data_IF_022106704771
#
_entry.id   IF_022106704771
#
_cell.length_a   1.000
_cell.length_b   1.000
_cell.length_c   1.000
_cell.angle_alpha   90.00
_cell.angle_beta   90.00
_cell.angle_gamma   90.00
#
_symmetry.space_group_name_H-M   'P 1'
#
loop_
_entity.id
_entity.type
_entity.pdbx_description
1 polymer ?
#
# COMPACT_ATOMS: atom_id res chain seq x y z
N UNK A 1 24.47 11.46 -2.40
CA UNK A 1 25.91 10.64 -2.93
C UNK A 1 26.09 9.48 -1.93
N UNK A 2 26.28 9.76 -0.55
CA UNK A 2 26.59 8.54 0.68
C UNK A 2 25.52 7.75 0.49
N UNK A 3 24.41 7.72 0.20
CA UNK A 3 23.34 6.42 -0.15
C UNK A 3 23.77 5.61 -1.59
N UNK A 4 24.33 6.02 -2.21
CA UNK A 4 25.34 5.21 -3.45
C UNK A 4 26.39 4.39 -3.34
N UNK A 5 27.09 5.29 -2.33
CA UNK A 5 28.52 4.14 -1.13
C UNK A 5 27.80 3.53 -1.05
N UNK A 6 26.95 3.79 0.39
CA UNK A 6 26.60 2.75 1.21
C UNK A 6 25.75 1.34 -0.08
N UNK A 7 25.45 1.65 -0.93
CA UNK A 7 24.92 0.74 -2.34
C UNK A 7 25.93 -0.26 -2.55
N UNK A 8 27.11 0.92 -3.22
CA UNK A 8 28.29 0.51 -3.81
C UNK A 8 28.80 -0.60 -3.13
N UNK A 9 29.52 -0.19 -1.41
CA UNK A 9 29.43 -0.80 -0.79
C UNK A 9 29.00 -2.54 -0.37
N UNK A 10 27.99 -2.41 -0.48
CA UNK A 10 26.84 -3.48 0.22
C UNK A 10 26.76 -4.28 -0.87
N UNK A 11 26.83 -3.99 -2.67
CA UNK A 11 26.69 -4.85 -3.69
C UNK A 11 28.10 -5.38 -4.05
N UNK A 12 29.05 -4.73 -3.41
CA UNK A 12 30.43 -4.51 -3.94
C UNK A 12 30.53 -4.66 -5.60
N UNK A 13 30.15 -3.62 -5.69
CA UNK A 13 30.25 -2.99 -7.20
C UNK A 13 31.20 -2.17 -7.45
N UNK A 14 32.59 -2.78 -6.81
CA UNK A 14 33.86 -2.27 -7.07
C UNK A 14 34.90 -3.16 -7.04
N UNK A 15 35.95 -2.81 -7.75
CA UNK A 15 37.42 -3.92 -7.97
C UNK A 15 37.45 -4.71 -6.79
N UNK A 16 37.23 -5.70 -6.22
CA UNK A 16 37.97 -6.42 -5.66
C UNK A 16 39.35 -6.39 -5.22
N UNK A 17 40.23 -5.94 -6.69
CA UNK A 17 41.98 -6.35 -6.48
C UNK A 17 42.79 -5.02 -6.23
N UNK A 18 41.77 -3.87 -6.08
CA UNK A 18 42.49 -2.67 -6.21
C UNK A 18 41.91 -1.51 -4.77
N UNK A 19 41.47 -2.25 -3.77
CA UNK A 19 41.40 -1.92 -2.57
C UNK A 19 42.37 -1.49 -1.70
N UNK A 20 42.59 -0.38 -1.02
CA UNK A 20 43.36 -0.07 -0.28
C UNK A 20 43.28 0.46 1.23
N UNK A 21 43.78 0.79 1.98
CA UNK A 21 43.79 1.52 3.09
C UNK A 21 44.45 3.22 2.63
N UNK A 22 44.28 3.90 3.27
CA UNK A 22 45.41 5.45 3.15
C UNK A 22 46.44 4.90 3.33
N UNK A 23 46.86 4.06 4.30
CA UNK A 23 48.55 3.69 4.68
C UNK A 23 49.13 2.40 3.66
N UNK A 24 48.64 2.62 2.61
CA UNK A 24 48.43 1.17 1.47
C UNK A 24 48.66 -0.14 1.93
N UNK A 25 47.94 -0.38 2.95
CA UNK A 25 47.92 -1.57 2.98
C UNK A 25 46.37 -2.30 2.49
N UNK A 26 46.55 -3.42 1.59
CA UNK A 26 45.38 -4.11 0.75
C UNK A 26 43.97 -4.37 1.50
N UNK A 27 43.21 -4.23 1.25
CA UNK A 27 41.80 -4.14 1.92
C UNK A 27 41.01 -5.64 0.51
N UNK A 28 40.53 -6.55 1.29
CA UNK A 28 39.40 -7.44 0.99
C UNK A 28 38.36 -7.81 1.57
N UNK A 29 37.30 -6.88 1.15
CA UNK A 29 35.72 -6.69 1.55
C UNK A 29 35.10 -8.43 1.22
N UNK A 30 35.47 -9.68 2.59
CA UNK A 30 34.55 -10.54 2.40
C UNK A 30 32.82 -10.54 2.61
N UNK A 31 32.68 -9.85 3.56
CA UNK A 31 30.98 -9.52 4.12
C UNK A 31 31.06 -8.13 4.43
N UNK A 32 30.40 -7.60 3.33
CA UNK A 32 30.22 -6.07 3.54
C UNK A 32 29.50 -5.56 4.81
N UNK A 33 28.48 -6.88 5.55
CA UNK A 33 28.07 -6.57 6.89
C UNK A 33 26.48 -6.47 6.38
N UNK A 34 25.29 -5.96 7.62
CA UNK A 34 24.62 -6.09 7.38
C UNK A 34 24.04 -4.45 7.53
N UNK A 35 23.30 -4.03 6.64
CA UNK A 35 22.82 -2.81 6.80
C UNK A 35 22.29 -1.86 7.77
N UNK A 36 22.22 -1.30 8.40
CA UNK A 36 22.02 -0.60 9.65
C UNK A 36 21.26 0.44 8.75
N UNK A 37 20.01 0.86 9.42
CA UNK A 37 18.82 1.82 9.18
C UNK A 37 18.47 2.95 10.17
N UNK A 38 19.14 2.39 11.53
CA UNK A 38 18.78 2.57 13.04
C UNK A 38 19.87 3.76 13.50
N UNK A 39 20.01 4.16 14.33
CA UNK A 39 21.12 4.63 15.04
C UNK A 39 22.47 3.97 15.02
N UNK A 40 23.38 4.22 14.86
CA UNK A 40 24.98 3.28 15.33
C UNK A 40 25.73 3.12 13.69
N UNK A 41 26.69 2.61 14.02
CA UNK A 41 27.47 2.18 12.21
C UNK A 41 26.27 2.00 11.40
N UNK A 42 26.83 2.12 10.27
CA UNK A 42 26.10 1.73 8.34
C UNK A 42 26.04 0.38 8.28
N UNK A 43 27.24 -0.18 8.89
CA UNK A 43 26.83 -1.58 8.57
C UNK A 43 27.73 -2.69 9.26
N UNK A 44 26.86 -3.68 10.41
CA UNK A 44 27.13 -4.23 11.29
C UNK A 44 27.77 -5.75 11.10
N UNK A 45 28.94 -6.61 11.65
CA UNK A 45 29.38 -7.45 11.45
C UNK A 45 30.04 -7.38 9.94
N UNK A 46 30.75 -6.66 9.63
CA UNK A 46 31.30 -6.64 8.62
C UNK A 46 32.28 -7.88 8.51
N UNK A 47 32.79 -8.28 7.57
CA UNK A 47 34.40 -9.22 7.65
C UNK A 47 34.96 -8.42 6.45
N UNK A 48 35.96 -8.22 7.31
CA UNK A 48 37.62 -7.32 5.94
C UNK A 48 38.71 -8.04 6.60
N UNK A 49 39.27 -8.22 5.44
CA UNK A 49 40.66 -8.79 5.39
C UNK A 49 41.40 -7.49 5.56
N UNK A 50 42.77 -6.83 6.06
CA UNK A 50 43.29 -5.75 5.72
C UNK A 50 44.77 -6.20 6.11
N UNK A 51 45.63 -6.19 5.26
CA UNK A 51 46.69 -6.44 5.37
C UNK A 51 47.06 -8.07 5.64
N UNK A 52 46.27 -8.94 4.87
CA UNK A 52 46.29 -10.54 5.70
C UNK A 52 45.34 -10.73 6.86
N UNK A 53 44.99 -9.84 7.56
CA UNK A 53 44.62 -10.21 9.10
C UNK A 53 43.26 -9.75 8.81
N UNK A 54 42.20 -11.22 9.24
CA UNK A 54 40.82 -10.52 9.53
C UNK A 54 40.03 -9.95 10.44
N UNK A 55 39.70 -9.07 9.85
CA UNK A 55 39.14 -8.01 11.15
C UNK A 55 37.22 -8.59 11.07
N UNK A 56 36.70 -8.68 12.22
CA UNK A 56 35.19 -8.21 11.96
C UNK A 56 35.22 -7.47 12.75
N UNK A 57 34.18 -6.26 12.42
CA UNK A 57 33.26 -5.52 12.95
C UNK A 57 32.21 -4.70 12.26
N UNK A 58 32.26 -3.70 12.39
CA UNK A 58 31.04 -2.32 12.04
C UNK A 58 32.07 -1.79 10.84
N UNK A 59 31.26 -1.05 10.03
CA UNK A 59 31.36 -0.07 8.85
C UNK A 59 31.04 1.23 8.69
N UNK A 60 31.48 2.16 8.99
CA UNK A 60 31.00 3.71 8.73
C UNK A 60 31.47 4.04 7.35
N UNK A 61 30.35 4.60 6.65
CA UNK A 61 30.31 5.37 5.28
C UNK A 61 30.20 6.60 4.94
N UNK A 62 30.82 7.44 4.89
CA UNK A 62 30.88 8.79 4.26
C UNK A 62 30.94 9.36 3.14
N UNK A 63 30.68 10.72 2.61
CA UNK A 63 31.07 11.06 1.89
C UNK A 63 32.53 11.75 1.32
N UNK A 64 32.51 12.13 3.05
CA UNK A 64 34.10 12.80 3.38
C UNK A 64 34.22 12.77 4.43
N UNK A 65 35.56 11.92 4.63
CA UNK A 65 35.75 11.59 5.93
C UNK A 65 36.13 12.42 7.14
N UNK A 66 35.64 13.66 7.02
CA UNK A 66 35.80 15.10 8.06
C UNK A 66 34.07 14.61 8.66
N UNK A 67 33.69 14.20 7.71
CA UNK A 67 31.99 14.11 7.89
C UNK A 67 32.26 13.31 9.21
N UNK A 68 32.50 12.76 9.68
CA UNK A 68 32.99 11.60 11.00
C UNK A 68 32.66 12.90 12.36
N UNK A 69 33.38 13.94 12.43
CA UNK A 69 33.61 14.82 13.17
C UNK A 69 31.87 15.79 13.08
N UNK A 70 31.58 16.12 11.90
CA UNK A 70 30.27 16.64 11.89
C UNK A 70 28.88 16.14 12.37
N UNK A 71 29.26 14.59 12.30
CA UNK A 71 28.19 13.56 12.74
C UNK A 71 28.42 13.28 14.56
N UNK A 72 29.48 13.68 14.96
CA UNK A 72 30.11 13.63 16.57
C UNK A 72 30.24 12.17 16.70
N UNK A 73 30.74 11.38 15.66
CA UNK A 73 30.95 10.32 15.84
C UNK A 73 32.33 9.88 16.79
N UNK A 74 33.40 10.37 16.66
CA UNK A 74 34.57 10.73 17.57
C UNK A 74 33.68 11.08 19.09
N UNK A 75 32.84 11.12 19.65
CA UNK A 75 31.95 11.25 21.17
C UNK A 75 31.23 10.16 21.39
N UNK A 76 31.01 9.29 20.36
CA UNK A 76 29.68 8.27 20.77
C UNK A 76 30.82 6.90 20.76
N UNK A 77 30.55 6.20 21.70
CA UNK A 77 31.43 5.01 22.39
C UNK A 77 30.49 3.53 20.92
N UNK A 78 29.33 3.71 20.90
CA UNK A 78 28.99 3.16 19.51
C UNK A 78 29.53 2.77 18.53
N UNK A 79 30.41 4.06 17.86
CA UNK A 79 31.12 3.56 16.71
C UNK A 79 32.61 3.68 17.33
N UNK A 80 32.65 3.14 17.89
CA UNK A 80 34.36 2.45 18.99
C UNK A 80 34.80 1.23 18.63
N UNK A 81 33.70 0.47 17.97
CA UNK A 81 34.06 -1.08 17.28
C UNK A 81 34.04 -1.12 15.47
N UNK A 82 34.37 -0.09 14.66
CA UNK A 82 34.72 0.39 13.22
C UNK A 82 35.65 0.30 13.24
N UNK A 83 36.10 -0.99 12.49
CA UNK A 83 36.83 -1.49 11.96
C UNK A 83 37.32 -1.09 10.41
N UNK A 84 36.61 -0.45 10.15
CA UNK A 84 37.03 0.58 9.14
C UNK A 84 35.59 1.44 8.19
N UNK A 85 36.84 2.64 8.35
CA UNK A 85 35.95 3.91 7.99
C UNK A 85 36.00 4.06 5.93
N UNK A 86 34.85 4.34 5.55
CA UNK A 86 34.64 4.14 4.10
C UNK A 86 34.55 5.22 3.27
N UNK A 87 35.31 6.03 3.08
CA UNK A 87 35.20 7.23 2.29
C UNK A 87 34.94 7.45 0.50
N UNK A 88 33.57 8.38 0.02
CA UNK A 88 33.98 8.74 -0.86
C UNK A 88 35.59 9.83 -1.48
N UNK A 89 36.11 10.47 -0.10
CA UNK A 89 37.43 11.32 -0.18
C UNK A 89 37.60 11.42 1.25
N UNK A 90 39.05 10.72 1.51
CA UNK A 90 39.53 10.96 2.71
C UNK A 90 40.81 12.31 2.58
N UNK A 91 39.68 13.33 3.37
CA UNK A 91 40.03 14.38 3.60
C UNK A 91 40.83 15.12 5.08
N UNK A 92 40.63 14.25 6.17
CA UNK A 92 41.17 14.36 7.12
C UNK A 92 41.33 12.58 8.03
N UNK A 93 42.19 12.47 9.03
CA UNK A 93 41.97 11.29 10.19
C UNK A 93 40.51 11.44 11.08
N UNK A 94 40.21 10.12 10.85
CA UNK A 94 39.23 10.33 11.51
C UNK A 94 39.56 9.14 13.19
N UNK A 95 39.12 9.54 14.53
CA UNK A 95 39.44 9.38 15.35
C UNK A 95 38.17 8.80 16.29
N UNK A 96 38.07 7.73 17.07
CA UNK A 96 37.23 6.94 17.60
C UNK A 96 37.03 8.03 18.65
N UNK A 97 36.19 7.62 19.75
CA UNK A 97 35.62 8.54 21.35
C UNK A 97 37.00 8.17 22.36
N UNK A 98 37.94 7.14 21.91
CA UNK A 98 39.28 7.12 22.48
C UNK A 98 40.58 7.41 22.68
N UNK A 99 40.13 8.58 21.17
CA UNK A 99 41.62 9.24 20.58
C UNK A 99 42.25 8.28 19.57
N UNK A 100 41.97 6.95 19.16
CA UNK A 100 42.48 6.23 18.56
C UNK A 100 41.95 6.46 16.99
N UNK A 101 43.35 6.31 16.31
CA UNK A 101 43.33 6.73 14.57
C UNK A 101 42.24 5.29 14.04
N UNK A 102 41.36 5.43 13.38
CA UNK A 102 40.39 4.74 12.43
C UNK A 102 41.27 4.28 11.29
N UNK A 103 41.00 2.76 10.77
CA UNK A 103 41.38 2.24 9.93
C UNK A 103 40.44 3.34 8.47
N UNK A 104 41.19 4.09 7.94
CA UNK A 104 40.52 4.40 6.83
C UNK A 104 40.28 4.03 5.36
N UNK A 105 39.58 4.09 4.32
CA UNK A 105 39.62 3.78 2.80
C UNK A 105 38.69 4.51 2.17
N UNK A 106 39.53 5.26 1.05
CA UNK A 106 38.99 5.58 -0.09
C UNK A 106 37.96 4.81 -1.16
N UNK A 107 36.83 4.63 -1.62
CA UNK A 107 35.85 4.24 -2.12
C UNK A 107 35.35 5.02 -3.44
N UNK A 108 35.86 5.32 -4.76
CA UNK A 108 35.68 5.26 -5.64
C UNK A 108 34.34 4.55 -6.04
N UNK A 109 33.14 5.36 -6.35
CA UNK A 109 32.32 4.60 -7.25
C UNK A 109 32.38 4.56 -8.84
N UNK A 110 32.27 3.64 -9.40
CA UNK A 110 32.22 3.28 -10.77
C UNK A 110 31.91 4.10 -11.46
N UNK A 111 32.27 5.17 -12.00
CA UNK A 111 31.86 5.67 -13.14
C UNK A 111 30.48 5.23 -14.75
N UNK A 112 30.48 4.12 -14.46
CA UNK A 112 29.57 3.13 -15.07
C UNK A 112 28.07 3.19 -14.18
N UNK A 113 28.59 2.75 -12.58
CA UNK A 113 27.73 3.25 -11.76
C UNK A 113 26.85 4.43 -11.77
N UNK A 114 27.85 5.04 -11.75
CA UNK A 114 27.35 6.68 -11.17
C UNK A 114 26.40 7.30 -12.20
N UNK A 115 27.20 6.59 -13.61
CA UNK A 115 26.14 7.82 -14.85
C UNK A 115 24.89 6.72 -15.02
N UNK A 116 24.86 5.20 -14.64
CA UNK A 116 23.44 4.96 -14.38
C UNK A 116 22.55 5.19 -13.64
N UNK A 117 22.67 5.52 -12.54
CA UNK A 117 22.48 6.64 -10.89
C UNK A 117 21.58 6.98 -11.68
N UNK A 118 22.21 8.26 -12.38
CA UNK A 118 21.77 10.00 -13.00
C UNK A 118 20.77 9.58 -13.49
N UNK A 119 20.99 8.77 -14.70
CA UNK A 119 20.28 8.27 -15.58
C UNK A 119 18.35 8.65 -15.59
N UNK A 120 18.61 6.98 -14.23
CA UNK A 120 17.52 6.41 -13.46
C UNK A 120 16.75 7.74 -12.87
N UNK A 121 17.55 8.41 -12.27
CA UNK A 121 16.92 9.76 -11.36
C UNK A 121 16.64 11.15 -12.51
N UNK A 122 17.15 11.28 -13.61
CA UNK A 122 16.76 12.13 -14.45
C UNK A 122 15.47 11.83 -16.01
N UNK A 123 15.58 10.68 -15.73
CA UNK A 123 14.59 10.31 -17.12
C UNK A 123 12.99 10.36 -16.46
N UNK A 124 12.33 11.07 -16.93
CA UNK A 124 11.01 11.39 -16.77
C UNK A 124 9.66 10.40 -17.71
N UNK A 125 10.33 9.69 -18.05
CA UNK A 125 9.93 8.48 -18.84
C UNK A 125 9.63 7.18 -17.51
N UNK A 126 8.25 6.67 -17.80
CA UNK A 126 7.95 5.78 -16.72
C UNK A 126 7.92 4.57 -17.57
N UNK A 127 8.56 3.10 -16.83
CA UNK A 127 9.61 3.41 -15.58
C UNK A 127 10.52 3.70 -15.96
N UNK A 128 11.40 4.03 -15.01
CA UNK A 128 13.18 5.00 -15.19
C UNK A 128 14.16 3.93 -16.09
N UNK A 129 13.49 2.63 -15.52
CA UNK A 129 14.47 1.00 -15.94
C UNK A 129 13.82 0.40 -17.29
N UNK A 130 13.33 1.19 -17.73
CA UNK A 130 12.11 0.28 -19.12
C UNK A 130 12.93 -0.55 -19.92
N UNK A 131 14.64 0.22 -20.23
CA UNK A 131 14.96 -0.69 -21.01
C UNK A 131 15.73 -2.14 -21.10
N UNK A 132 16.02 -2.23 -19.63
CA UNK A 132 16.53 -3.37 -19.00
C UNK A 132 15.11 -4.73 -18.72
N UNK A 133 14.52 -3.97 -19.31
CA UNK A 133 13.05 -5.42 -18.42
C UNK A 133 13.08 -6.50 -19.46
N UNK A 134 13.19 -6.37 -20.73
CA UNK A 134 13.17 -7.72 -21.63
C UNK A 134 14.12 -8.26 -21.77
N UNK A 135 15.36 -7.58 -20.87
CA UNK A 135 16.66 -8.69 -20.70
C UNK A 135 16.85 -9.28 -19.43
N UNK A 136 15.98 -8.97 -18.02
CA UNK A 136 15.63 -10.07 -17.22
C UNK A 136 15.22 -11.20 -17.50
N UNK A 137 16.10 -12.01 -16.29
CA UNK A 137 15.80 -13.37 -16.34
C UNK A 137 14.15 -13.53 -15.94
N UNK A 138 13.47 -14.37 -15.80
CA UNK A 138 12.34 -15.03 -15.79
C UNK A 138 12.29 -15.05 -13.86
N UNK A 139 13.70 -15.95 -13.48
CA UNK A 139 13.96 -16.00 -11.98
C UNK A 139 13.26 -14.31 -11.80
N UNK A 140 14.78 -13.55 -11.95
CA UNK A 140 14.86 -12.18 -11.20
C UNK A 140 12.86 -11.31 -11.30
N UNK A 141 12.73 -11.88 -12.56
CA UNK A 141 11.04 -10.85 -12.20
C UNK A 141 10.13 -11.67 -11.36
N UNK A 142 10.37 -12.85 -11.18
CA UNK A 142 8.91 -13.66 -10.64
C UNK A 142 9.58 -13.59 -8.99
N UNK A 143 11.08 -13.74 -8.77
CA UNK A 143 10.95 -13.46 -7.34
C UNK A 143 10.84 -11.77 -6.72
N UNK A 144 11.08 -11.04 -7.83
CA UNK A 144 11.51 -9.27 -6.62
C UNK A 144 9.77 -8.86 -7.17
N UNK A 145 8.45 -9.65 -8.25
CA UNK A 145 7.56 -9.78 -7.88
C UNK A 145 6.73 -10.40 -6.85
N UNK A 146 7.05 -11.48 -6.11
CA UNK A 146 6.45 -12.09 -5.00
C UNK A 146 6.84 -11.08 -3.93
N UNK A 147 8.49 -10.88 -4.06
CA UNK A 147 8.67 -9.99 -2.67
C UNK A 147 8.09 -8.61 -2.28
N UNK A 148 7.64 -8.05 -3.45
CA UNK A 148 6.77 -7.05 -4.04
C UNK A 148 5.09 -7.30 -3.11
N UNK A 149 4.41 -8.07 -3.76
CA UNK A 149 3.49 -9.28 -3.28
C UNK A 149 3.18 -8.77 -2.34
N UNK A 150 4.22 -9.73 -1.39
CA UNK A 150 4.40 -9.30 0.23
C UNK A 150 4.25 -8.36 0.52
N UNK A 151 5.24 -7.52 0.55
CA UNK A 151 5.56 -5.90 0.72
C UNK A 151 3.93 -5.64 0.69
N UNK A 152 3.19 -5.28 -0.28
CA UNK A 152 1.71 -4.81 -0.34
C UNK A 152 0.50 -5.48 0.42
N UNK A 153 0.93 -7.02 0.62
CA UNK A 153 0.09 -7.23 1.78
C UNK A 153 0.14 -6.56 2.87
N UNK A 154 1.37 -6.59 3.04
CA UNK A 154 1.89 -6.11 4.53
C UNK A 154 1.57 -4.50 4.83
N UNK A 155 1.32 -3.41 3.80
CA UNK A 155 0.76 -2.27 4.10
C UNK A 155 -0.47 -2.65 4.30
N UNK A 156 -1.05 -3.37 3.34
CA UNK A 156 -2.82 -3.11 3.73
C UNK A 156 -2.80 -4.11 5.08
N UNK A 157 -1.77 -5.03 5.14
CA UNK A 157 -2.06 -5.39 6.65
C UNK A 157 -2.52 -4.16 7.17
N UNK A 158 -1.01 -3.45 8.32
CA UNK A 158 -1.22 -2.50 8.81
C UNK A 158 -2.20 -1.54 9.05
N UNK A 159 -3.04 -1.02 7.24
CA UNK A 159 -3.73 -0.27 7.52
C UNK A 159 -4.98 -0.79 8.07
N UNK A 160 -5.71 -2.08 7.63
CA UNK A 160 -6.48 -2.73 8.76
C UNK A 160 -6.49 -2.71 10.38
N UNK A 161 -5.07 -3.24 10.69
CA UNK A 161 -4.88 -3.00 12.20
C UNK A 161 -4.97 -1.93 12.31
N UNK A 162 -4.61 -0.58 11.86
CA UNK A 162 -5.28 0.77 12.49
C UNK A 162 -6.89 0.75 12.45
N UNK A 163 -7.70 -0.29 11.48
CA UNK A 163 -8.97 0.17 11.44
C UNK A 163 -9.72 -0.63 12.95
N UNK A 164 -8.96 -1.97 13.20
CA UNK A 164 -8.94 -2.65 14.03
C UNK A 164 -8.71 -1.66 15.40
N UNK A 165 -8.13 -0.95 15.65
CA UNK A 165 -7.56 0.07 16.73
C UNK A 165 -8.52 1.24 17.20
N UNK A 166 -8.65 1.54 15.97
CA UNK A 166 -9.97 2.71 15.44
C UNK A 166 -11.41 2.01 16.07
N UNK A 167 -11.62 0.51 15.84
CA UNK A 167 -12.84 0.09 15.86
C UNK A 167 -12.66 -0.88 17.29
N UNK A 168 -11.73 -0.29 18.38
CA UNK A 168 -11.72 -1.01 20.07
C UNK A 168 -11.44 -2.32 19.81
N UNK A 169 -10.66 -2.93 18.83
CA UNK A 169 -10.62 -4.20 18.43
C UNK A 169 -11.76 -4.84 18.03
N UNK A 170 -12.60 -4.35 17.40
CA UNK A 170 -13.91 -4.91 17.42
C UNK A 170 -13.83 -5.16 15.41
N UNK A 171 -13.18 -6.50 14.80
CA UNK A 171 -12.75 -7.02 13.52
C UNK A 171 -14.43 -6.79 12.52
N UNK A 172 -15.20 -6.93 13.17
CA UNK A 172 -16.22 -6.91 12.06
C UNK A 172 -16.66 -5.47 11.81
N UNK A 173 -16.92 -4.67 12.48
CA UNK A 173 -16.47 -3.60 12.78
C UNK A 173 -15.54 -2.95 11.60
N UNK A 174 -14.24 -3.20 11.94
CA UNK A 174 -13.24 -2.87 10.70
C UNK A 174 -12.97 -3.56 9.63
N UNK A 175 -13.73 -4.73 9.24
CA UNK A 175 -14.22 -5.15 8.19
C UNK A 175 -15.07 -4.39 7.21
N UNK A 176 -15.82 -4.10 8.21
CA UNK A 176 -17.31 -2.93 7.35
C UNK A 176 -16.55 -1.65 6.94
N UNK A 177 -15.79 -1.15 7.60
CA UNK A 177 -14.75 -0.02 7.47
C UNK A 177 -13.98 -0.23 6.01
N UNK A 178 -13.29 -1.49 5.86
CA UNK A 178 -12.85 -2.00 4.67
C UNK A 178 -13.22 -1.83 3.68
N UNK A 179 -14.61 -2.64 3.78
CA UNK A 179 -15.68 -2.63 2.38
C UNK A 179 -16.17 -1.99 1.99
N UNK A 180 -16.46 -0.66 3.08
CA UNK A 180 -16.91 0.43 2.66
C UNK A 180 -15.80 1.18 1.54
N UNK A 181 -14.72 1.52 2.16
CA UNK A 181 -13.81 1.98 1.35
C UNK A 181 -13.41 1.44 0.67
N UNK A 182 -13.93 0.41 0.15
CA UNK A 182 -13.51 -0.40 -1.23
C UNK A 182 -14.17 0.17 -2.22
N UNK A 183 -15.99 0.14 -1.46
CA UNK A 183 -16.99 0.48 -2.27
C UNK A 183 -16.88 1.66 -2.84
N UNK A 184 -15.94 2.97 -2.32
CA UNK A 184 -15.66 4.11 -2.95
C UNK A 184 -15.26 3.62 -4.61
N UNK A 185 -14.40 2.59 -4.49
CA UNK A 185 -13.49 2.22 -6.00
C UNK A 185 -12.82 3.60 -6.69
N UNK A 186 -11.70 3.83 -5.64
CA UNK A 186 -10.52 5.22 -5.02
C UNK A 186 -11.61 6.41 -5.30
N UNK A 187 -12.39 7.22 -6.02
CA UNK A 187 -12.57 8.50 -5.83
C UNK A 187 -13.15 8.87 -4.88
N UNK A 188 -13.87 7.97 -3.99
CA UNK A 188 -15.10 8.12 -2.68
C UNK A 188 -14.51 7.03 -1.49
N UNK A 189 -13.02 6.73 -1.49
CA UNK A 189 -12.30 5.61 -0.99
C UNK A 189 -12.41 6.32 0.21
N UNK A 190 -11.97 7.73 0.60
CA UNK A 190 -11.43 8.23 1.80
C UNK A 190 -13.27 8.70 2.66
N UNK A 191 -14.28 9.15 1.81
CA UNK A 191 -15.64 9.96 2.02
C UNK A 191 -16.29 8.46 2.35
N UNK A 192 -15.96 6.76 2.17
CA UNK A 192 -16.95 6.07 2.74
C UNK A 192 -16.14 5.35 3.90
N UNK A 193 -14.38 5.31 3.64
CA UNK A 193 -14.28 5.21 5.26
C UNK A 193 -14.36 5.86 6.00
N UNK A 194 -14.76 7.06 6.11
CA UNK A 194 -15.25 8.12 7.35
C UNK A 194 -16.97 8.29 7.74
N UNK A 195 -17.46 7.73 6.58
CA UNK A 195 -19.01 7.74 6.74
C UNK A 195 -19.08 5.96 7.38
N UNK A 196 -18.24 4.76 6.87
CA UNK A 196 -18.30 4.05 7.69
C UNK A 196 -18.20 3.57 9.37
N UNK A 197 -17.15 4.41 9.95
CA UNK A 197 -17.03 4.88 11.10
C UNK A 197 -17.79 5.32 11.75
N UNK A 198 -19.09 6.18 11.23
CA UNK A 198 -20.31 6.74 11.55
C UNK A 198 -21.17 5.94 12.04
N UNK A 199 -21.18 5.24 11.27
CA UNK A 199 -22.35 3.97 11.14
C UNK A 199 -22.08 2.84 12.46
N UNK A 200 -23.26 3.20 13.11
CA UNK A 200 -23.73 1.99 14.16
C UNK A 200 -24.20 0.82 14.02
N UNK A 201 -22.75 -0.12 13.62
CA UNK A 201 -23.53 -1.20 13.32
C UNK A 201 -24.00 -2.18 14.08
N UNK A 202 -24.29 -1.95 15.83
CA UNK A 202 -24.92 -2.49 16.29
C UNK A 202 -26.46 -2.70 16.44
N UNK A 203 -26.69 -1.19 15.87
CA UNK A 203 -28.02 -0.35 15.78
C UNK A 203 -28.54 -1.07 14.54
N UNK A 204 -27.72 -0.81 13.62
CA UNK A 204 -28.22 -1.53 12.35
C UNK A 204 -28.95 -2.67 12.29
N UNK A 205 -28.02 -3.68 13.41
CA UNK A 205 -28.02 -5.30 13.58
C UNK A 205 -29.30 -5.46 14.28
N UNK A 206 -30.03 -4.68 14.82
CA UNK A 206 -31.25 -4.36 15.89
C UNK A 206 -32.64 -4.24 14.44
N UNK A 207 -32.33 -3.65 13.69
CA UNK A 207 -33.14 -3.41 12.14
C UNK A 207 -32.29 -3.96 11.13
N UNK A 208 -32.24 -5.15 11.09
CA UNK A 208 -31.86 -5.73 9.59
C UNK A 208 -33.12 -7.15 8.96
N UNK A 209 -34.06 -6.74 9.97
CA UNK A 209 -35.05 -7.24 9.25
C UNK A 209 -36.30 -6.46 8.22
N UNK A 210 -35.78 -5.16 8.34
CA UNK A 210 -36.46 -3.86 7.61
C UNK A 210 -35.04 -3.28 6.75
N UNK A 211 -34.74 -3.33 5.52
CA UNK A 211 -34.07 -2.94 4.57
C UNK A 211 -34.28 -1.44 4.26
N UNK A 212 -35.46 -0.77 4.66
CA UNK A 212 -35.89 0.83 4.64
C UNK A 212 -34.98 1.35 6.04
N UNK A 213 -34.85 0.74 6.89
CA UNK A 213 -34.44 1.20 8.39
C UNK A 213 -32.60 1.32 8.10
N UNK A 214 -32.60 -0.08 7.66
CA UNK A 214 -30.95 0.23 6.91
C UNK A 214 -30.49 1.46 6.47
N UNK A 215 -31.46 1.17 5.18
CA UNK A 215 -31.21 2.55 4.42
C UNK A 215 -31.29 3.83 4.56
N UNK A 216 -32.17 4.23 5.35
CA UNK A 216 -32.18 4.99 6.15
C UNK A 216 -31.13 5.54 7.14
N UNK A 217 -30.79 4.81 8.13
CA UNK A 217 -29.44 4.86 8.61
C UNK A 217 -28.06 5.24 7.99
N UNK A 218 -28.13 4.39 6.36
CA UNK A 218 -27.08 4.01 5.94
C UNK A 218 -26.93 5.72 5.00
N UNK A 219 -28.14 6.23 4.65
CA UNK A 219 -28.26 7.44 3.97
C UNK A 219 -27.92 8.60 4.64
N UNK A 220 -28.80 8.78 5.82
CA UNK A 220 -28.57 9.89 6.59
C UNK A 220 -27.30 9.98 7.46
N UNK A 221 -26.24 8.59 7.34
CA UNK A 221 -25.50 9.17 7.76
C UNK A 221 -24.59 9.50 6.75
N UNK A 222 -24.86 9.43 5.75
CA UNK A 222 -23.89 10.12 4.61
C UNK A 222 -23.97 11.40 4.62
N UNK A 223 -25.05 12.35 5.54
CA UNK A 223 -25.66 13.47 5.09
C UNK A 223 -26.21 13.57 3.69
N UNK A 224 -27.35 12.40 3.08
CA UNK A 224 -27.38 12.76 1.89
C UNK A 224 -29.48 13.17 1.40
N UNK A 225 -29.97 13.04 2.55
CA UNK A 225 -31.25 13.21 3.21
C UNK A 225 -31.49 14.28 3.32
N UNK A 226 -30.82 15.47 3.13
CA UNK A 226 -30.97 17.03 2.92
C UNK A 226 -31.04 17.46 1.82
N UNK A 227 -32.40 18.46 1.44
CA UNK A 227 -32.95 19.08 -0.09
C UNK A 227 -31.90 19.29 -0.59
N UNK A 228 -30.60 20.07 0.24
CA UNK A 228 -29.84 21.05 -0.42
C UNK A 228 -28.49 20.30 -0.78
N UNK A 229 -28.68 18.89 -0.53
CA UNK A 229 -27.62 17.81 -1.40
C UNK A 229 -27.87 17.07 -3.19
N UNK A 230 -29.27 17.37 -3.46
CA UNK A 230 -29.99 17.22 -4.59
C UNK A 230 -30.02 18.38 -5.26
N UNK A 231 -29.22 18.04 -6.30
CA UNK A 231 -28.95 19.09 -7.55
C UNK A 231 -30.48 19.32 -7.97
N UNK A 232 -30.49 21.08 -7.49
CA UNK A 232 -31.10 21.96 -7.89
C UNK A 232 -32.38 21.73 -8.94
N UNK A 233 -32.71 21.13 -10.06
CA UNK A 233 -33.22 20.75 -10.63
C UNK A 233 -34.43 19.53 -10.29
N UNK A 234 -33.58 18.57 -9.80
CA UNK A 234 -34.50 17.65 -9.11
C UNK A 234 -34.81 17.86 -7.05
N UNK A 235 -34.81 19.27 -6.88
CA UNK A 235 -35.45 19.04 -5.57
C UNK A 235 -36.94 19.28 -5.64
N UNK A 236 -37.53 19.84 -6.36
CA UNK A 236 -39.23 20.02 -6.30
C UNK A 236 -39.87 18.57 -6.70
N UNK A 237 -38.99 17.36 -7.61
CA UNK A 237 -39.31 15.95 -7.85
C UNK A 237 -39.37 15.46 -6.34
N UNK A 238 -37.91 15.54 -5.61
CA UNK A 238 -37.76 14.74 -4.60
C UNK A 238 -38.44 15.09 -3.96
N UNK A 239 -38.83 16.51 -3.19
CA UNK A 239 -39.93 16.82 -2.40
C UNK A 239 -41.51 16.42 -2.50
N UNK A 240 -41.60 15.71 -3.75
CA UNK A 240 -43.23 14.96 -4.10
C UNK A 240 -42.61 13.51 -4.15
N UNK A 241 -41.29 13.33 -3.72
CA UNK A 241 -40.88 11.54 -3.84
C UNK A 241 -41.05 10.95 -2.32
N UNK A 242 -42.28 9.87 -2.32
CA UNK A 242 -43.04 9.18 -1.41
C UNK A 242 -41.67 8.68 -0.31
N UNK A 243 -40.72 8.01 -1.24
CA UNK A 243 -40.04 7.48 -1.01
C UNK A 243 -38.83 8.23 -0.22
N UNK A 244 -38.28 9.38 -0.48
CA UNK A 244 -37.79 10.30 -0.08
C UNK A 244 -38.20 11.10 1.39
N UNK A 245 -39.56 11.18 1.09
CA UNK A 245 -39.85 11.38 2.57
C UNK A 245 -40.08 10.28 3.46
N UNK A 246 -40.25 9.29 3.36
CA UNK A 246 -39.49 8.39 4.77
C UNK A 246 -38.31 7.91 4.82
N UNK A 247 -37.34 7.69 3.85
CA UNK A 247 -36.28 7.59 4.59
C UNK A 247 -36.13 8.95 5.04
N UNK A 248 -36.57 9.85 4.70
CA UNK A 248 -36.23 11.14 6.18
C UNK A 248 -36.51 10.94 7.54
N UNK A 249 -37.88 10.43 7.57
CA UNK A 249 -38.48 10.95 8.77
C UNK A 249 -38.46 9.57 9.36
N UNK A 250 -38.02 7.95 8.60
CA UNK A 250 -37.38 6.83 9.56
C UNK A 250 -35.94 7.36 10.07
N UNK A 251 -34.53 7.90 9.47
CA UNK A 251 -33.72 8.71 10.08
C UNK A 251 -33.79 9.66 11.07
N UNK A 252 -35.00 10.78 11.02
CA UNK A 252 -35.10 11.34 12.02
C UNK A 252 -35.61 10.99 13.44
N UNK A 253 -36.28 9.67 13.44
CA UNK A 253 -36.56 8.93 14.53
C UNK A 253 -35.10 8.09 14.84
N UNK A 254 -34.17 7.56 14.49
CA UNK A 254 -33.68 6.81 14.30
C UNK A 254 -32.34 7.08 14.95
N UNK A 255 -32.12 8.39 14.12
CA UNK A 255 -30.67 9.15 14.80
C UNK A 255 -30.91 9.91 15.88
N UNK A 256 -32.29 10.22 16.70
CA UNK A 256 -32.81 10.58 18.06
C UNK A 256 -32.51 9.57 18.73
N UNK A 257 -33.01 7.99 18.39
CA UNK A 257 -32.93 7.21 19.55
C UNK A 257 -31.50 6.47 19.35
N UNK A 258 -30.61 6.90 18.90
CA UNK A 258 -29.41 6.34 18.66
C UNK A 258 -28.22 7.47 18.89
N UNK A 259 -28.81 8.57 19.14
CA UNK A 259 -28.31 9.85 19.10
C UNK A 259 -27.17 9.71 18.02
N UNK A 260 -27.42 9.86 16.29
CA UNK A 260 -26.54 10.02 15.19
C UNK A 260 -27.04 11.46 15.06
N UNK A 261 -25.11 11.56 14.18
CA UNK A 261 -24.74 12.63 14.05
C UNK A 261 -24.03 12.24 12.82
N UNK A 262 -24.71 13.05 11.32
CA UNK A 262 -24.34 12.57 10.02
C UNK A 262 -23.12 13.19 9.59
N UNK A 263 -21.83 12.49 8.52
CA UNK A 263 -21.23 13.40 8.28
C UNK A 263 -21.63 14.40 7.43
N UNK A 264 -20.55 15.24 7.17
CA UNK A 264 -20.60 16.52 6.11
C UNK A 264 -20.56 15.62 4.82
N UNK A 265 -21.78 16.29 4.07
CA UNK A 265 -22.02 15.89 2.50
C UNK A 265 -20.87 16.26 1.53
N UNK A 266 -20.35 17.57 2.20
CA UNK A 266 -19.54 18.05 0.86
C UNK A 266 -17.84 16.89 0.52
N UNK A 267 -17.75 16.14 1.38
CA UNK A 267 -17.07 14.80 1.18
C UNK A 267 -17.09 13.63 0.22
N UNK A 268 -18.39 13.98 0.09
CA UNK A 268 -18.87 13.15 -1.65
C UNK A 268 -18.55 13.79 -2.90
N UNK A 269 -17.79 12.91 -3.90
CA UNK A 269 -17.71 13.47 -4.95
C UNK A 269 -18.36 13.02 -6.07
N UNK A 270 -19.12 13.71 -6.75
CA UNK A 270 -19.82 13.07 -7.79
C UNK A 270 -19.43 13.65 -9.32
N UNK A 271 -18.43 14.67 -9.26
CA UNK A 271 -17.97 15.01 -10.36
C UNK A 271 -16.76 13.83 -10.78
N UNK A 272 -17.06 13.74 -12.51
CA UNK A 272 -16.55 13.05 -13.57
C UNK A 272 -16.65 11.42 -12.83
N UNK A 273 -17.76 11.41 -12.11
CA UNK A 273 -18.30 9.83 -12.26
C UNK A 273 -19.33 9.54 -12.95
N UNK A 274 -19.27 8.13 -13.35
CA UNK A 274 -20.69 7.61 -13.50
C UNK A 274 -21.53 7.36 -12.81
N UNK A 275 -23.04 7.81 -13.33
CA UNK A 275 -24.12 7.51 -12.19
C UNK A 275 -24.41 6.16 -11.24
N UNK A 276 -23.70 5.04 -12.16
CA UNK A 276 -23.40 4.34 -11.23
C UNK A 276 -22.42 3.79 -10.56
N UNK A 277 -21.61 4.71 -10.65
CA UNK A 277 -20.56 5.19 -8.92
C UNK A 277 -21.18 5.60 -8.45
N UNK A 278 -22.15 6.68 -8.45
CA UNK A 278 -22.68 7.17 -7.54
C UNK A 278 -22.73 7.69 -5.95
N UNK A 279 -22.36 7.98 -4.80
CA UNK A 279 -22.45 7.51 -3.72
C UNK A 279 -23.78 7.00 -3.16
N UNK A 280 -24.94 7.33 -3.71
CA UNK A 280 -26.32 7.12 -3.78
C UNK A 280 -26.50 5.66 -3.87
N UNK A 281 -26.14 4.93 -5.23
CA UNK A 281 -25.56 3.81 -5.77
C UNK A 281 -25.46 2.21 -4.57
N UNK A 282 -24.31 3.34 -4.52
CA UNK A 282 -22.98 2.02 -3.22
C UNK A 282 -23.30 2.13 -2.09
N UNK A 283 -24.30 2.83 -1.52
CA UNK A 283 -24.76 3.26 -0.18
C UNK A 283 -25.85 2.72 -0.33
N UNK A 284 -26.87 2.60 -1.65
CA UNK A 284 -28.12 1.23 -1.47
C UNK A 284 -27.07 -0.39 -1.86
N UNK A 285 -26.32 -0.53 -2.41
CA UNK A 285 -25.74 -2.05 -2.65
C UNK A 285 -25.09 -2.73 -1.22
N UNK A 286 -24.41 -1.47 -0.17
CA UNK A 286 -23.93 -1.46 0.46
C UNK A 286 -25.22 -2.26 1.56
N UNK A 287 -26.16 -1.42 1.48
CA UNK A 287 -27.23 -1.74 2.50
C UNK A 287 -27.69 -2.54 2.24
N UNK A 288 -28.62 -3.12 0.79
CA UNK A 288 -29.14 -4.57 0.60
C UNK A 288 -28.27 -5.51 0.98
N UNK A 289 -26.75 -5.52 0.95
CA UNK A 289 -25.71 -6.59 1.19
C UNK A 289 -25.70 -6.44 2.63
N UNK A 290 -25.95 -5.44 3.31
CA UNK A 290 -26.64 -6.22 5.32
C UNK A 290 -27.73 -6.51 5.16
N UNK A 291 -29.03 -6.39 4.69
CA UNK A 291 -30.09 -6.73 4.55
C UNK A 291 -30.09 -8.14 4.15
N UNK A 292 -29.39 -8.50 3.28
CA UNK A 292 -29.46 -9.98 2.89
C UNK A 292 -28.73 -11.18 3.80
N UNK A 293 -28.10 -10.35 5.06
CA UNK A 293 -27.10 -11.29 6.02
C UNK A 293 -25.87 -11.95 5.45
N UNK A 294 -25.30 -11.60 4.56
CA UNK A 294 -24.56 -12.35 3.58
C UNK A 294 -22.94 -12.02 3.90
N UNK A 295 -22.36 -10.71 3.77
CA UNK A 295 -21.50 -10.38 3.94
C UNK A 295 -20.84 -10.08 5.81
N UNK A 296 -21.29 -10.65 6.39
CA UNK A 296 -20.32 -10.89 7.61
C UNK A 296 -18.94 -11.51 7.71
N UNK A 297 -17.98 -11.13 8.23
CA UNK A 297 -16.51 -11.37 8.59
C UNK A 297 -16.56 -12.64 8.39
N UNK A 298 -16.97 -13.76 9.23
CA UNK A 298 -17.02 -14.97 9.11
C UNK A 298 -17.10 -15.96 7.86
N UNK A 299 -18.10 -15.07 6.89
CA UNK A 299 -18.52 -15.82 6.30
C UNK A 299 -17.55 -16.01 4.55
N UNK A 300 -17.02 -14.39 4.95
CA UNK A 300 -15.87 -14.13 3.98
C UNK A 300 -14.65 -14.63 4.33
N UNK A 301 -14.84 -15.26 5.65
CA UNK A 301 -12.74 -15.87 6.17
C UNK A 301 -13.20 -17.30 6.12
N UNK A 302 -14.59 -17.56 5.82
CA UNK A 302 -15.14 -19.28 5.62
C UNK A 302 -14.90 -19.21 4.34
N UNK A 303 -14.77 -18.26 3.56
CA UNK A 303 -14.98 -18.57 2.31
C UNK A 303 -13.77 -19.58 1.33
N UNK A 304 -14.27 -20.78 0.65
CA UNK A 304 -13.04 -21.96 0.37
C UNK A 304 -12.84 -21.23 -0.97
N UNK A 305 -13.11 -20.59 -1.89
CA UNK A 305 -12.63 -19.94 -3.32
C UNK A 305 -13.10 -18.50 -3.59
N UNK A 306 -12.43 -17.94 -4.56
CA UNK A 306 -12.77 -16.39 -4.97
C UNK A 306 -14.15 -16.52 -5.36
N UNK A 307 -14.52 -17.45 -5.84
CA UNK A 307 -16.03 -17.55 -6.54
C UNK A 307 -17.04 -17.98 -5.24
N UNK A 308 -17.08 -18.24 -4.10
CA UNK A 308 -17.78 -18.14 -3.30
C UNK A 308 -17.40 -16.92 -2.43
N UNK A 309 -16.42 -16.23 -2.46
CA UNK A 309 -16.26 -15.05 -2.07
C UNK A 309 -16.78 -13.60 -2.49
N UNK A 310 -16.99 -13.88 -4.22
CA UNK A 310 -17.40 -13.17 -4.79
C UNK A 310 -19.22 -13.18 -4.82
N UNK A 311 -20.03 -14.76 -4.39
CA UNK A 311 -21.27 -14.97 -3.84
C UNK A 311 -21.42 -13.99 -2.67
N UNK A 312 -20.40 -14.45 -1.66
CA UNK A 312 -20.78 -13.45 -0.33
C UNK A 312 -21.24 -11.91 -0.69
N UNK A 313 -20.16 -11.05 -1.83
CA UNK A 313 -20.42 -10.05 -2.23
C UNK A 313 -21.08 -9.59 -2.70
N UNK A 314 -21.87 -10.42 -3.70
CA UNK A 314 -22.74 -9.82 -4.86
C UNK A 314 -23.89 -9.17 -4.35
N UNK A 315 -24.24 -7.95 -4.77
CA UNK A 315 -25.47 -7.83 -4.44
C UNK A 315 -26.27 -6.62 -5.35
N UNK A 316 -26.93 -6.07 -5.63
CA UNK A 316 -27.78 -5.02 -6.14
C UNK A 316 -28.13 -3.73 -5.22
N UNK A 317 -29.04 -3.01 -5.93
CA UNK A 317 -29.61 -1.81 -5.50
C UNK A 317 -30.88 -2.63 -4.64
N UNK A 318 -31.55 -1.30 -4.07
CA UNK A 318 -32.74 -1.69 -3.41
C UNK A 318 -33.82 -1.55 -4.66
N UNK A 319 -34.79 -1.38 -4.37
CA UNK A 319 -35.81 -1.60 -5.63
C UNK A 319 -36.56 0.62 -6.00
N UNK A 320 -36.19 1.04 -5.40
CA UNK A 320 -35.89 2.66 -5.53
C UNK A 320 -35.15 3.14 -6.34
N UNK A 321 -33.41 2.29 -6.65
CA UNK A 321 -32.43 2.58 -6.68
C UNK A 321 -32.44 1.84 -8.13
N UNK A 322 -33.29 1.12 -8.78
CA UNK A 322 -33.60 0.51 -10.07
C UNK A 322 -33.73 1.73 -11.08
N UNK A 323 -34.54 2.98 -10.47
CA UNK A 323 -34.95 3.58 -11.40
C UNK A 323 -34.49 4.87 -11.08
N UNK A 324 -33.40 5.27 -10.07
CA UNK A 324 -32.84 6.28 -10.07
C UNK A 324 -31.21 6.67 -9.32
N UNK A 325 -30.32 7.76 -9.73
CA UNK A 325 -29.29 7.65 -9.45
C UNK A 325 -28.59 8.50 -8.41
N UNK A 326 -30.30 9.28 -8.01
CA UNK A 326 -30.04 10.50 -7.49
C UNK A 326 -31.58 10.58 -6.24
N UNK A 327 -31.92 11.13 -5.57
CA UNK A 327 -33.11 11.57 -5.31
C UNK A 327 -34.25 12.19 -6.41
N UNK A 328 -35.13 12.43 -6.84
CA UNK A 328 -36.17 13.13 -7.82
C UNK A 328 -35.38 13.02 -9.19
N UNK A 329 -34.34 11.91 -9.62
CA UNK A 329 -34.22 11.87 -10.49
C UNK A 329 -34.78 10.21 -11.68
N UNK A 330 -35.20 10.11 -12.18
CA UNK A 330 -35.83 8.60 -12.58
C UNK A 330 -34.59 8.32 -13.90
N UNK A 331 -34.82 7.22 -14.11
CA UNK A 331 -34.22 6.51 -15.35
C UNK A 331 -34.56 5.74 -15.89
N UNK A 332 -33.88 4.90 -16.72
CA UNK A 332 -34.78 3.39 -16.88
C UNK A 332 -33.80 2.84 -16.20
N UNK A 333 -34.76 1.67 -15.94
CA UNK A 333 -34.84 -0.05 -15.15
C UNK A 333 -33.25 -0.44 -15.47
N UNK A 334 -32.91 -0.50 -14.50
CA UNK A 334 -31.50 -1.47 -14.34
C UNK A 334 -31.19 -1.67 -12.95
N UNK A 335 -31.15 -3.21 -12.54
CA UNK A 335 -31.01 -3.71 -11.17
C UNK A 335 -29.37 -3.63 -10.55
N UNK A 336 -28.55 -2.47 -11.30
CA UNK A 336 -27.43 -2.35 -11.28
C UNK A 336 -26.56 -2.98 -9.96
N UNK A 337 -26.39 -4.15 -10.64
CA UNK A 337 -25.67 -5.63 -10.04
C UNK A 337 -24.60 -4.72 -9.44
N UNK A 338 -23.77 -5.17 -8.90
CA UNK A 338 -22.10 -5.28 -8.67
C UNK A 338 -20.93 -6.10 -9.98
N UNK A 339 -20.64 -5.36 -10.91
CA UNK A 339 -19.94 -6.08 -12.14
C UNK A 339 -19.25 -7.21 -11.74
N UNK A 340 -18.75 -7.93 -12.45
CA UNK A 340 -18.17 -9.03 -12.47
C UNK A 340 -16.31 -8.16 -11.82
N UNK A 341 -15.99 -7.22 -13.17
CA UNK A 341 -14.89 -6.52 -12.60
C UNK A 341 -14.76 -5.65 -11.14
N UNK A 342 -15.92 -4.87 -10.59
CA UNK A 342 -16.28 -4.39 -9.48
C UNK A 342 -16.03 -5.31 -8.77
N UNK A 343 -16.66 -6.70 -8.27
CA UNK A 343 -16.42 -7.82 -7.77
C UNK A 343 -15.06 -8.18 -7.61
N UNK A 344 -14.29 -8.24 -8.84
CA UNK A 344 -12.92 -8.85 -8.85
C UNK A 344 -12.10 -8.01 -7.99
N UNK A 345 -12.38 -6.27 -8.21
CA UNK A 345 -11.51 -5.38 -7.31
C UNK A 345 -11.78 -5.26 -5.61
N UNK A 346 -13.49 -5.78 -5.90
CA UNK A 346 -13.34 -6.02 -3.98
C UNK A 346 -13.01 -7.27 -3.39
N UNK A 347 -12.70 -8.29 -4.10
CA UNK A 347 -12.09 -9.44 -3.39
C UNK A 347 -10.21 -8.99 -3.53
N UNK A 348 -10.04 -8.33 -4.67
CA UNK A 348 -7.91 -7.79 -4.65
C UNK A 348 -8.31 -7.29 -3.18
N UNK A 349 -8.97 -5.97 -3.19
CA UNK A 349 -8.55 -5.01 -1.85
C UNK A 349 -9.43 -4.98 -0.64
N UNK A 350 -10.57 -5.82 -0.40
CA UNK A 350 -10.98 -6.07 1.01
C UNK A 350 -10.46 -7.59 1.37
N UNK A 351 -11.22 -8.68 0.17
CA UNK A 351 -11.06 -10.12 0.72
C UNK A 351 -9.60 -10.50 0.80
N UNK A 352 -8.75 -10.32 -0.37
CA UNK A 352 -7.48 -10.98 -0.01
C UNK A 352 -6.49 -10.35 1.61
N UNK A 353 -7.06 -8.97 1.49
CA UNK A 353 -6.16 -8.50 2.85
C UNK A 353 -6.73 -8.19 3.79
N UNK A 354 -7.83 -8.78 4.08
CA UNK A 354 -8.82 -9.25 4.96
C UNK A 354 -8.23 -10.50 6.12
N UNK A 355 -7.95 -11.48 4.84
CA UNK A 355 -7.70 -13.09 5.07
C UNK A 355 -5.70 -12.98 5.41
N UNK A 356 -5.06 -12.09 4.96
CA UNK A 356 -3.89 -11.96 4.96
C UNK A 356 -3.81 -11.44 6.24
N UNK A 357 -4.69 -10.33 6.97
CA UNK A 357 -4.51 -9.59 7.82
C UNK A 357 -5.08 -10.57 9.33
N UNK A 358 -6.57 -11.05 8.75
CA UNK A 358 -6.65 -12.10 9.94
C UNK A 358 -6.13 -13.33 10.21
N UNK A 359 -5.18 -13.57 9.00
CA UNK A 359 -4.18 -14.81 9.49
C UNK A 359 -3.02 -14.64 10.57
N UNK A 360 -2.69 -13.54 10.12
CA UNK A 360 -1.12 -12.82 10.72
C UNK A 360 -1.79 -12.64 12.26
N UNK A 361 -3.13 -11.75 12.61
CA UNK A 361 -3.52 -11.78 13.70
C UNK A 361 -3.71 -13.07 14.69
N UNK A 362 -4.31 -13.57 13.65
CA UNK A 362 -4.76 -15.48 14.57
C UNK A 362 -3.39 -16.24 14.56
N UNK A 363 -1.94 -15.76 13.68
CA UNK A 363 -1.37 -16.99 13.76
C UNK A 363 -1.80 -18.28 12.94
N UNK A 364 -2.85 -17.57 12.05
CA UNK A 364 -3.10 -19.09 10.97
C UNK A 364 -2.81 -18.54 9.69
N UNK A 365 -1.63 -19.44 8.91
CA UNK A 365 -1.27 -19.67 8.03
C UNK A 365 -2.40 -19.97 6.68
N UNK A 366 -2.62 -20.88 7.50
CA UNK A 366 -3.89 -21.04 5.89
C UNK A 366 -4.77 -20.10 5.36
N UNK A 367 -4.82 -19.14 6.36
CA UNK A 367 -5.73 -17.65 5.71
C UNK A 367 -4.82 -16.55 4.85
N UNK A 368 -3.23 -17.03 5.23
CA UNK A 368 -2.39 -16.34 4.32
C UNK A 368 -2.23 -16.98 3.25
N UNK A 369 -1.75 -18.15 3.33
CA UNK A 369 -1.38 -19.04 2.36
C UNK A 369 -2.96 -18.76 1.02
N UNK A 370 -3.86 -18.84 1.32
CA UNK A 370 -5.38 -18.86 0.83
C UNK A 370 -5.72 -17.31 -0.12
N UNK A 371 -4.90 -15.95 1.35
CA UNK A 371 -4.65 -15.26 0.25
C UNK A 371 -4.03 -14.56 -0.86
N UNK A 372 -2.71 -15.63 -1.05
CA UNK A 372 -1.87 -15.64 -2.09
C UNK A 372 -2.94 -16.77 -3.34
N UNK A 373 -2.86 -17.53 -3.04
CA UNK A 373 -3.76 -18.62 -4.06
C UNK A 373 -5.17 -17.99 -4.30
N UNK A 374 -6.15 -16.58 -3.99
CA UNK A 374 -6.95 -15.97 -4.11
C UNK A 374 -6.07 -15.30 -5.40
N UNK A 375 -5.07 -14.57 -5.08
CA UNK A 375 -4.39 -13.30 -5.95
C UNK A 375 -3.87 -13.86 -7.33
N UNK A 376 -3.53 -15.41 -7.16
CA UNK A 376 -3.31 -16.04 -8.45
C UNK A 376 -4.47 -16.33 -9.30
N UNK A 377 -5.72 -16.52 -8.35
CA UNK A 377 -6.90 -17.18 -9.37
C UNK A 377 -7.31 -15.79 -10.28
N UNK A 378 -7.46 -14.80 -9.18
CA UNK A 378 -7.96 -13.66 -9.64
C UNK A 378 -7.22 -12.49 -10.74
N UNK A 379 -8.20 -12.21 -11.81
CA UNK A 379 -7.42 -11.52 -13.10
C UNK A 379 -7.36 -9.96 -12.29
N UNK A 380 -6.23 -9.66 -13.00
CA UNK A 380 -5.31 -8.85 -12.77
C UNK A 380 -5.97 -7.91 -12.90
N UNK A 381 -5.84 -6.59 -12.40
CA UNK A 381 -6.66 -4.73 -12.47
C UNK A 381 -6.00 -4.42 -14.03
N UNK A 382 -7.04 -3.88 -14.21
CA UNK A 382 -6.29 -3.16 -15.82
C UNK A 382 -6.68 -1.85 -16.07
N UNK A 383 -5.43 -1.01 -15.00
CA UNK A 383 -5.09 0.32 -14.85
C UNK A 383 -3.86 0.85 -15.96
N UNK A 384 -3.57 2.45 -15.54
CA UNK A 384 -2.56 2.36 -16.87
C UNK A 384 -1.27 2.35 -16.24
N UNK A 385 -1.22 1.90 -14.89
CA UNK A 385 0.39 1.33 -14.09
C UNK A 385 0.67 0.13 -14.64
N UNK A 386 -0.37 -1.26 -14.57
CA UNK A 386 -0.36 -2.30 -15.70
C UNK A 386 0.07 -2.08 -17.03
N UNK A 387 -0.73 -1.18 -17.78
CA UNK A 387 -0.36 -1.13 -19.15
C UNK A 387 0.93 -0.95 -19.47
N UNK A 388 1.53 0.53 -18.75
CA UNK A 388 2.95 0.70 -19.24
C UNK A 388 3.91 -0.49 -18.18
N UNK A 389 3.52 -1.09 -17.49
CA UNK A 389 4.67 -2.39 -16.98
C UNK A 389 4.90 -3.26 -18.60
N UNK A 390 3.43 -4.03 -18.91
CA UNK A 390 3.42 -4.47 -20.09
C UNK A 390 3.62 -4.18 -21.52
N UNK A 391 3.70 -2.57 -21.56
CA UNK A 391 4.34 -1.74 -22.67
C UNK A 391 6.16 -2.00 -22.68
N UNK A 392 6.40 -2.20 -21.25
CA UNK A 392 8.07 -2.82 -21.15
C UNK A 392 8.64 -3.96 -21.45
N UNK A 393 7.09 -5.26 -21.66
CA UNK A 393 8.04 -6.63 -21.73
C UNK A 393 7.44 -7.75 -20.59
N UNK A 394 6.72 -7.04 -19.24
CA UNK A 394 6.25 -7.89 -18.51
C UNK A 394 4.78 -8.48 -18.47
N UNK A 395 4.94 -9.48 -18.28
CA UNK A 395 4.02 -10.38 -18.24
C UNK A 395 3.30 -10.42 -17.30
N UNK A 396 1.85 -9.79 -17.46
CA UNK A 396 1.15 -9.84 -15.72
C UNK A 396 -0.53 -10.68 -16.05
N UNK A 397 -0.19 -12.12 -15.37
CA UNK A 397 -1.20 -13.36 -15.60
C UNK A 397 -2.34 -13.26 -14.51
N UNK A 398 -1.98 -12.46 -13.36
CA UNK A 398 -2.65 -12.57 -12.41
C UNK A 398 -3.25 -11.30 -11.26
N UNK A 399 -3.92 -11.41 -10.49
CA UNK A 399 -3.70 -10.23 -9.30
C UNK A 399 -2.42 -9.56 -8.86
N UNK A 400 -1.92 -10.77 -8.06
CA UNK A 400 -0.84 -10.94 -7.50
C UNK A 400 0.21 -9.95 -8.34
N UNK A 401 0.42 -9.98 -9.54
CA UNK A 401 1.80 -9.45 -10.67
C UNK A 401 0.93 -8.05 -10.64
N UNK A 402 -0.26 -7.83 -10.83
CA UNK A 402 -1.40 -6.02 -10.83
C UNK A 402 -0.95 -5.53 -9.12
N UNK A 403 -0.98 -6.09 -8.29
CA UNK A 403 -0.57 -5.78 -6.98
C UNK A 403 0.77 -5.44 -6.98
N UNK A 404 1.68 -6.59 -7.04
CA UNK A 404 2.77 -5.95 -7.37
C UNK A 404 3.85 -5.06 -8.14
N UNK A 405 3.31 -4.54 -9.36
CA UNK A 405 3.51 -3.69 -10.02
C UNK A 405 2.77 -2.39 -9.34
N UNK A 406 1.82 -2.16 -8.77
CA UNK A 406 1.38 -1.19 -8.07
C UNK A 406 2.17 -0.37 -7.07
N UNK A 407 2.91 -1.70 -6.31
CA UNK A 407 3.96 -1.74 -5.07
C UNK A 407 4.85 -0.98 -5.84
N UNK A 408 5.35 -1.49 -6.74
CA UNK A 408 6.79 -1.15 -7.45
C UNK A 408 6.51 0.38 -7.63
N UNK A 409 5.54 0.54 -8.14
CA UNK A 409 5.32 2.08 -8.97
C UNK A 409 4.94 2.94 -7.58
N UNK A 410 4.31 2.73 -6.70
CA UNK A 410 4.43 3.60 -5.75
C UNK A 410 4.95 3.90 -4.31
N UNK A 411 5.78 2.63 -4.21
CA UNK A 411 6.93 2.74 -3.15
C UNK A 411 8.51 2.98 -3.54
N UNK A 412 8.90 2.41 -4.75
CA UNK A 412 9.82 2.74 -5.26
C UNK A 412 9.91 3.99 -6.87
N UNK A 413 9.17 3.28 -7.46
CA UNK A 413 9.50 4.11 -8.76
C UNK A 413 9.17 5.97 -8.51
N UNK A 414 7.89 6.00 -7.84
CA UNK A 414 7.27 7.53 -7.77
C UNK A 414 8.50 8.06 -6.51
N UNK A 415 9.03 7.38 -5.72
CA UNK A 415 9.91 7.93 -4.47
C UNK A 415 11.04 8.17 -5.29
N UNK A 416 11.79 7.74 -6.01
CA UNK A 416 12.84 7.44 -6.58
C UNK A 416 13.60 6.41 -6.13
N UNK A 417 13.29 5.13 -5.04
CA UNK A 417 13.53 4.15 -4.49
C UNK A 417 14.65 3.15 -5.35
N UNK A 418 15.46 3.85 -6.48
CA UNK A 418 16.27 2.75 -7.32
C UNK A 418 17.17 1.87 -6.93
N UNK A 419 18.04 2.57 -5.70
CA UNK A 419 19.00 1.91 -4.74
C UNK A 419 18.34 0.38 -4.06
N UNK A 420 16.86 0.53 -3.64
CA UNK A 420 16.17 -0.52 -3.02
C UNK A 420 15.49 -1.26 -4.04
N UNK A 421 15.54 -1.19 -5.04
CA UNK A 421 14.73 -2.13 -6.22
C UNK A 421 16.17 -3.36 -6.89
N UNK A 422 15.45 -4.33 -7.12
CA UNK A 422 15.92 -5.10 -7.78
C UNK A 422 16.11 -4.85 -9.05
N UNK A 423 15.17 -4.68 -10.10
CA UNK A 423 15.11 -3.40 -11.58
C UNK A 423 16.28 -2.66 -11.32
N UNK A 424 16.63 -1.70 -10.35
CA UNK A 424 17.20 -1.05 -10.72
C UNK A 424 19.18 -1.38 -10.17
N UNK A 425 18.73 -2.72 -9.26
CA UNK A 425 19.97 -2.70 -8.89
C UNK A 425 20.56 -4.09 -10.52
N UNK A 426 19.80 -4.30 -11.40
CA UNK A 426 20.54 -4.80 -12.67
C UNK A 426 20.76 -3.73 -13.18
N UNK A 427 20.02 -2.40 -13.52
CA UNK A 427 20.02 -1.36 -14.23
C UNK A 427 21.50 -1.08 -14.07
N UNK A 428 21.97 -0.63 -12.71
CA UNK A 428 22.90 0.14 -12.23
C UNK A 428 24.56 -0.96 -12.82
N UNK A 429 24.01 -2.46 -12.68
CA UNK A 429 25.46 -3.14 -13.14
C UNK A 429 25.23 -3.08 -14.83
N UNK A 430 24.74 -2.49 -15.27
CA UNK A 430 24.95 -2.60 -16.72
C UNK A 430 26.03 -1.42 -17.57
#
# INVERSE_FOLDING_TARGET
MEQLLHYVWKHKLFPLTALCTTSGKPVEVIDPGLHNRNAGPDFFNAKVKIDGTLWVGNVEIHNKASDWYVHRHDKDERYDNVVLHVCGCVDTEAKNSKGEALTQMALDIPDKVMKNYRELLSVDQYPPCYQIIPSLTSLTVHAWMNALQTERLEQKTNAIEDRVRRCNGDWENAYFVTLARNFGFGVNGEAFEEWAFHIPLQAVGHHRDDILQIEAIFMGQAGLLELNTIPERYQKDALNDGYFAKLRNEYKYLAHKFNLTPMDYRQWRFLRLRPQNFPHIRISQLAHLYYQRKAGLSQLVEAASVEDAKKVLATAVTPYWETHYTFGSTSVRNDKNLSPFSLNLLCINTVVPILFAYGRHRGEEKYCDRAFDFLEQLRPENNYIIRLWQQCGLVVDNAGDSQALIQLKKEYCDKKECLRCRFGYEYLKL
#
